data_IF_136492093766
#
_entry.id   IF_136492093766
#
_cell.length_a   1.000
_cell.length_b   1.000
_cell.length_c   1.000
_cell.angle_alpha   90.00
_cell.angle_beta   90.00
_cell.angle_gamma   90.00
#
_symmetry.space_group_name_H-M   'P 1'
#
loop_
_entity.id
_entity.type
_entity.pdbx_description
1 polymer ?
#
# COMPACT_ATOMS: atom_id res chain seq x y z
N UNK A 1 10.80 19.36 8.78
CA UNK A 1 10.32 18.46 9.50
C UNK A 1 8.59 19.29 9.64
N UNK A 2 7.58 18.36 10.75
CA UNK A 2 6.49 18.61 10.54
C UNK A 2 6.09 19.38 11.81
N UNK A 3 5.46 20.40 11.99
CA UNK A 3 4.61 20.63 13.08
C UNK A 3 4.05 19.50 14.31
N UNK A 4 4.47 19.98 15.46
CA UNK A 4 4.27 19.00 16.52
C UNK A 4 2.59 18.98 16.29
N UNK A 5 2.36 17.79 16.40
CA UNK A 5 0.59 17.28 16.71
C UNK A 5 0.52 16.00 17.79
N UNK A 6 -0.75 16.39 18.77
CA UNK A 6 -0.52 15.09 19.78
C UNK A 6 -0.76 14.03 19.48
N UNK A 7 0.20 13.05 20.35
CA UNK A 7 0.19 11.73 19.80
C UNK A 7 -0.99 11.26 19.64
N UNK A 8 -2.09 11.29 19.91
CA UNK A 8 -3.50 10.67 20.04
C UNK A 8 -3.92 11.40 18.51
N UNK A 9 -3.94 12.10 17.96
CA UNK A 9 -4.36 12.62 16.86
C UNK A 9 -3.65 11.89 15.69
N UNK A 10 -2.16 11.65 16.00
CA UNK A 10 -1.31 11.18 15.13
C UNK A 10 -1.50 9.56 14.56
N UNK A 11 -1.76 8.78 16.17
CA UNK A 11 -2.70 7.49 16.41
C UNK A 11 -4.05 7.44 15.21
N UNK A 12 -5.03 8.30 15.74
CA UNK A 12 -5.90 8.50 14.90
C UNK A 12 -5.65 8.54 13.67
N UNK A 13 -4.81 8.96 12.93
CA UNK A 13 -4.70 9.51 11.64
C UNK A 13 -3.84 8.28 10.83
N UNK A 14 -3.45 7.24 11.88
CA UNK A 14 -1.97 5.80 11.05
C UNK A 14 -3.43 5.15 11.25
N UNK A 15 -4.18 4.83 12.29
CA UNK A 15 -5.69 4.45 11.82
C UNK A 15 -5.90 4.39 10.44
N UNK A 16 -6.81 5.72 10.14
CA UNK A 16 -7.61 5.91 9.39
C UNK A 16 -6.65 6.02 7.57
N UNK A 17 -5.21 6.28 8.13
CA UNK A 17 -4.91 5.69 6.45
C UNK A 17 -5.03 4.01 6.45
N UNK A 18 -4.32 3.34 7.73
CA UNK A 18 -4.14 1.72 6.99
C UNK A 18 -5.60 0.92 6.83
N UNK A 19 -6.55 1.69 7.26
CA UNK A 19 -7.92 1.57 6.92
C UNK A 19 -8.45 1.75 5.19
N UNK A 20 -8.21 3.34 5.15
CA UNK A 20 -8.81 4.17 3.48
C UNK A 20 -7.50 3.55 3.01
N UNK A 21 -6.16 3.28 3.14
CA UNK A 21 -5.52 2.00 2.00
C UNK A 21 -6.08 1.24 1.85
N UNK A 22 -6.32 0.15 2.43
CA UNK A 22 -6.87 -1.28 2.03
C UNK A 22 -7.85 -1.09 1.22
N UNK A 23 -8.95 -0.01 1.76
CA UNK A 23 -10.13 0.10 0.89
C UNK A 23 -9.65 0.51 -0.10
N UNK A 24 -8.96 1.34 -0.63
CA UNK A 24 -8.28 1.70 -2.11
C UNK A 24 -7.42 0.94 -3.01
N UNK A 25 -6.78 -0.38 -1.96
CA UNK A 25 -6.42 -1.56 -2.36
C UNK A 25 -7.12 -2.45 -3.15
N UNK A 26 -7.98 -2.51 -2.05
CA UNK A 26 -9.28 -4.23 -2.51
C UNK A 26 -9.82 -3.57 -3.59
N UNK A 27 -10.59 -1.92 -3.82
CA UNK A 27 -11.52 -1.53 -4.60
C UNK A 27 -10.72 -1.33 -5.91
N UNK A 28 -9.48 -1.05 -6.21
CA UNK A 28 -8.54 -1.23 -7.49
C UNK A 28 -8.15 -2.09 -7.77
N UNK A 29 -8.19 -3.30 -7.42
CA UNK A 29 -7.47 -4.88 -7.10
C UNK A 29 -8.16 -6.16 -7.41
N UNK A 30 -9.00 -5.86 -8.74
CA UNK A 30 -10.05 -7.43 -8.59
C UNK A 30 -9.01 -8.56 -9.38
N UNK A 31 -8.88 -8.89 -8.00
CA UNK A 31 -8.08 -10.47 -8.77
C UNK A 31 -7.81 -10.97 -7.35
N UNK A 32 -8.16 -12.76 -7.29
CA UNK A 32 -7.96 -13.68 -6.30
C UNK A 32 -6.28 -13.66 -5.70
N UNK A 33 -5.63 -12.96 -6.31
CA UNK A 33 -4.17 -12.27 -6.16
C UNK A 33 -4.30 -11.70 -5.42
N UNK A 34 -4.55 -10.45 -5.51
CA UNK A 34 -4.80 -9.07 -4.40
C UNK A 34 -4.95 -9.29 -3.46
N UNK A 35 -6.59 -10.23 -3.70
CA UNK A 35 -7.03 -10.50 -2.07
C UNK A 35 -5.61 -11.29 -1.01
N UNK A 36 -5.59 -12.29 -1.98
CA UNK A 36 -4.20 -13.12 -0.86
C UNK A 36 -3.47 -12.08 -0.41
N UNK A 37 -2.70 -11.17 -1.26
CA UNK A 37 -1.60 -10.36 -0.84
C UNK A 37 -2.66 -9.48 0.30
N UNK A 38 -3.42 -9.21 0.16
CA UNK A 38 -4.51 -8.38 0.80
C UNK A 38 -4.24 -9.09 2.35
N UNK A 39 -4.33 -9.99 2.63
CA UNK A 39 -5.07 -11.07 3.92
C UNK A 39 -3.64 -11.42 4.36
N UNK A 40 -2.93 -11.71 3.29
CA UNK A 40 -1.62 -12.24 3.84
C UNK A 40 -0.17 -11.33 3.96
N UNK A 41 -0.56 -10.22 3.78
CA UNK A 41 0.75 -9.42 3.97
C UNK A 41 0.19 -8.01 4.62
N UNK A 42 -0.79 -7.37 3.29
CA UNK A 42 -0.63 -5.67 3.83
C UNK A 42 -2.25 -5.70 5.37
N UNK A 43 -3.14 -6.63 5.38
CA UNK A 43 -3.22 -6.46 6.64
C UNK A 43 -2.83 -6.87 8.25
N UNK A 44 -2.00 -8.08 8.29
CA UNK A 44 -1.22 -8.08 9.15
C UNK A 44 -0.02 -6.97 9.19
N UNK A 45 0.78 -6.53 8.31
CA UNK A 45 1.58 -5.26 8.17
C UNK A 45 0.77 -4.20 9.00
N UNK A 46 -0.38 -3.69 8.05
CA UNK A 46 -1.11 -2.44 9.23
C UNK A 46 -1.08 -2.80 10.34
N UNK A 47 -1.88 -4.06 10.98
CA UNK A 47 -1.96 -4.39 12.17
C UNK A 47 -1.12 -4.76 13.26
N UNK A 48 0.26 -5.16 12.76
CA UNK A 48 1.85 -4.54 13.50
C UNK A 48 1.70 -2.88 13.38
N UNK A 49 1.90 -2.21 12.14
CA UNK A 49 1.86 -1.23 12.90
C UNK A 49 1.17 -0.08 13.65
N UNK A 50 -0.28 -0.84 13.44
CA UNK A 50 -1.45 0.06 14.32
C UNK A 50 -1.08 -0.42 15.64
N UNK A 51 -0.55 -1.41 16.13
CA UNK A 51 -0.50 -2.11 17.59
C UNK A 51 0.73 -1.49 18.11
N UNK A 52 2.05 -1.08 17.04
CA UNK A 52 3.00 -0.78 17.46
C UNK A 52 2.75 1.20 17.59
N UNK A 53 2.25 1.17 17.59
CA UNK A 53 1.54 2.76 17.40
C UNK A 53 0.48 3.37 18.47
N UNK A 54 -0.66 1.96 18.85
CA UNK A 54 -1.30 2.17 19.93
C UNK A 54 -0.79 2.28 21.02
N UNK A 55 0.48 0.90 21.40
CA UNK A 55 1.22 0.21 22.76
C UNK A 55 2.03 1.92 23.28
N UNK A 56 2.40 2.39 21.88
CA UNK A 56 3.58 3.50 22.26
C UNK A 56 2.77 4.70 22.46
N UNK A 57 1.48 5.12 22.25
CA UNK A 57 0.51 5.86 22.36
C UNK A 57 0.00 5.30 24.25
N UNK A 58 -0.04 4.41 24.81
CA UNK A 58 -0.37 4.39 26.16
C UNK A 58 1.25 4.62 26.97
N UNK A 59 2.37 4.06 26.50
CA UNK A 59 3.19 4.61 27.62
C UNK A 59 3.60 5.66 27.26
N UNK A 60 2.96 6.76 26.07
CA UNK A 60 3.79 8.32 25.89
C UNK A 60 2.56 9.13 25.78
N UNK A 61 1.19 8.62 26.33
CA UNK A 61 0.63 9.50 26.58
C UNK A 61 0.03 10.99 26.52
N UNK A 62 1.37 11.56 27.02
CA UNK A 62 0.66 13.11 26.78
C UNK A 62 2.44 13.83 25.91
N UNK A 63 2.98 12.72 25.09
CA UNK A 63 3.87 13.10 24.22
C UNK A 63 3.65 13.68 22.98
N UNK A 64 4.11 14.66 22.33
CA UNK A 64 3.94 14.91 20.77
C UNK A 64 5.06 14.36 19.71
N UNK A 65 4.28 14.40 19.09
CA UNK A 65 5.41 13.66 17.69
C UNK A 65 5.87 14.87 16.76
N UNK A 66 6.44 14.51 16.35
CA UNK A 66 7.28 15.25 15.00
C UNK A 66 7.39 14.14 14.13
N UNK A 67 7.40 14.21 12.86
CA UNK A 67 7.89 13.45 11.19
C UNK A 67 8.54 14.42 10.15
N UNK A 68 9.19 13.47 9.62
CA UNK A 68 9.60 14.11 8.45
C UNK A 68 8.76 14.02 7.08
N UNK A 69 8.00 15.43 7.10
CA UNK A 69 7.10 15.38 6.20
C UNK A 69 7.21 14.74 4.17
N UNK A 70 8.89 15.08 4.11
CA UNK A 70 8.95 13.73 2.61
C UNK A 70 9.14 12.79 2.75
N UNK A 71 8.68 11.94 3.81
CA UNK A 71 7.94 10.60 3.56
C UNK A 71 6.64 10.14 2.87
N UNK A 72 5.59 11.27 3.59
CA UNK A 72 4.64 11.33 3.15
C UNK A 72 4.52 11.25 1.50
N UNK A 73 4.61 12.08 0.68
CA UNK A 73 4.60 12.18 -0.47
C UNK A 73 5.21 10.83 -1.17
N UNK A 74 7.05 10.14 -0.63
CA UNK A 74 6.89 9.27 -1.08
C UNK A 74 6.59 7.93 -0.72
N UNK A 75 5.54 7.52 0.64
CA UNK A 75 4.85 6.42 0.29
C UNK A 75 3.70 6.70 -0.03
N UNK A 76 3.16 7.85 -0.96
CA UNK A 76 1.44 7.85 -1.90
C UNK A 76 2.22 7.55 -3.01
N UNK A 77 3.74 7.90 -3.20
CA UNK A 77 3.97 8.10 -5.11
C UNK A 77 4.48 6.18 -4.75
N UNK A 78 4.91 5.39 -3.55
CA UNK A 78 5.08 3.82 -4.24
C UNK A 78 3.63 3.16 -3.88
N UNK A 79 2.85 3.84 -3.15
CA UNK A 79 1.40 3.22 -2.80
C UNK A 79 0.34 3.51 -4.33
N UNK A 80 0.58 4.43 -4.99
CA UNK A 80 0.23 4.54 -6.23
C UNK A 80 1.29 3.56 -7.55
N UNK A 81 2.11 3.11 -7.54
CA UNK A 81 2.91 2.55 -7.94
C UNK A 81 2.80 0.72 -8.15
N UNK A 82 2.49 0.80 -6.47
CA UNK A 82 1.93 -0.39 -6.19
C UNK A 82 0.73 -0.73 -6.93
N UNK A 83 -0.48 0.50 -6.61
CA UNK A 83 -1.99 0.01 -7.02
C UNK A 83 -1.73 -0.09 -8.65
N UNK A 84 -0.61 1.13 -9.61
CA UNK A 84 -0.76 0.51 -11.03
C UNK A 84 0.12 -0.78 -11.24
N UNK A 85 0.55 -1.34 -10.66
CA UNK A 85 1.47 -2.58 -11.11
C UNK A 85 0.34 -3.41 -10.42
N UNK A 86 -0.81 -3.60 -9.69
CA UNK A 86 -1.17 -4.29 -9.21
C UNK A 86 -2.26 -5.02 -10.22
N UNK A 87 -2.61 -6.61 -10.25
CA UNK A 87 -3.43 -7.62 -10.87
C UNK A 87 -4.96 -7.06 -10.96
N UNK A 88 -5.09 -6.58 -12.04
CA UNK A 88 -6.88 -5.89 -11.97
C UNK A 88 -7.54 -6.88 -12.76
N UNK A 89 -7.06 -7.42 -13.82
CA UNK A 89 -8.52 -8.35 -14.44
C UNK A 89 -8.03 -9.81 -14.63
N UNK A 90 -8.04 -10.72 -13.21
CA UNK A 90 -8.00 -12.20 -13.31
C UNK A 90 -9.62 -12.41 -12.93
N UNK A 91 -10.04 -12.53 -14.05
CA UNK A 91 -11.58 -12.75 -13.94
C UNK A 91 -11.32 -14.87 -14.11
N UNK A 92 -11.40 -15.63 -12.58
CA UNK A 92 -11.76 -16.61 -12.26
C UNK A 92 -9.82 -17.44 -12.13
N UNK A 93 -10.42 -18.25 -11.70
CA UNK A 93 -8.97 -19.69 -11.20
C UNK A 93 -8.33 -19.82 -12.38
N UNK A 94 -7.87 -18.81 -12.94
CA UNK A 94 -6.80 -19.52 -14.22
C UNK A 94 -5.53 -19.30 -14.17
N UNK A 95 -5.26 -20.78 -13.96
CA UNK A 95 -4.16 -21.11 -13.47
C UNK A 95 -3.36 -21.03 -14.59
N UNK A 96 -1.92 -20.28 -14.92
CA UNK A 96 -1.24 -20.42 -16.40
C UNK A 96 -1.48 -19.22 -17.50
N UNK A 97 -2.57 -18.10 -17.33
CA UNK A 97 -2.70 -17.09 -17.98
C UNK A 97 -2.45 -15.50 -16.87
N UNK A 98 -1.33 -14.92 -17.78
CA UNK A 98 -1.04 -13.67 -17.22
C UNK A 98 -2.06 -12.87 -17.12
N UNK A 99 -2.28 -12.13 -16.25
CA UNK A 99 -3.28 -10.91 -15.84
C UNK A 99 -2.80 -9.42 -16.08
N UNK A 100 -3.97 -8.95 -16.60
CA UNK A 100 -3.62 -7.73 -16.83
C UNK A 100 -3.19 -6.41 -15.91
N UNK A 101 -2.74 -5.64 -15.53
CA UNK A 101 -2.62 -4.99 -14.11
C UNK A 101 -3.62 -3.31 -14.68
N UNK A 102 -3.53 -2.76 -13.17
CA UNK A 102 -4.78 -1.65 -13.97
C UNK A 102 -4.02 -0.38 -14.61
N UNK A 103 -2.87 -0.56 -14.60
CA UNK A 103 -2.15 0.38 -15.41
C UNK A 103 -2.60 -0.04 -17.68
N UNK A 104 -2.46 -1.38 -17.53
CA UNK A 104 -2.73 -1.62 -18.38
C UNK A 104 -4.36 -1.50 -19.23
N UNK A 105 -4.96 -1.90 -17.92
CA UNK A 105 -6.73 -1.66 -18.17
C UNK A 105 -6.91 -0.22 -18.33
N UNK A 106 -6.64 0.82 -17.84
CA UNK A 106 -6.28 2.51 -18.26
C UNK A 106 -6.16 2.77 -19.49
N UNK A 107 -5.05 2.12 -19.92
CA UNK A 107 -4.57 2.69 -21.38
C UNK A 107 -4.75 2.17 -22.61
N UNK A 108 -5.36 0.89 -22.63
CA UNK A 108 -5.87 0.65 -23.86
C UNK A 108 -7.05 0.51 -23.92
N UNK A 109 -7.84 1.28 -24.91
CA UNK A 109 -9.62 1.88 -25.18
C UNK A 109 -9.90 0.50 -26.14
N UNK A 110 -9.10 -0.82 -26.87
CA UNK A 110 -9.01 -1.82 -27.82
C UNK A 110 -8.82 -2.99 -26.79
N UNK A 111 -8.11 -3.69 -25.98
CA UNK A 111 -8.14 -4.50 -25.07
C UNK A 111 -8.89 -5.79 -24.82
N UNK A 112 -10.53 -5.43 -25.40
CA UNK A 112 -11.44 -6.31 -24.21
C UNK A 112 -11.76 -7.17 -25.55
N UNK A 113 -11.28 -7.32 -26.90
CA UNK A 113 -11.38 -8.06 -28.19
C UNK A 113 -10.43 -9.35 -28.69
N UNK A 114 -9.21 -8.53 -28.28
CA UNK A 114 -8.18 -8.71 -29.80
C UNK A 114 -6.82 -9.35 -29.07
N UNK A 115 -6.75 -9.17 -27.56
CA UNK A 115 -5.39 -9.70 -27.43
C UNK A 115 -4.85 -11.46 -26.73
N UNK A 116 -4.97 -12.52 -27.36
CA UNK A 116 -5.10 -13.69 -26.86
C UNK A 116 -3.54 -14.30 -27.74
N UNK A 117 -3.64 -13.18 -28.57
CA UNK A 117 -2.22 -13.81 -29.11
C UNK A 117 -0.98 -13.52 -29.04
N UNK A 118 -0.83 -12.21 -28.37
CA UNK A 118 0.59 -11.65 -28.63
C UNK A 118 1.97 -11.97 -27.50
N UNK A 119 2.64 -11.83 -27.75
CA UNK A 119 3.69 -12.25 -26.55
C UNK A 119 3.35 -11.46 -25.59
N UNK A 120 4.35 -11.70 -23.85
CA UNK A 120 3.95 -11.17 -22.49
C UNK A 120 4.84 -9.91 -22.71
N UNK A 121 4.67 -8.40 -23.08
CA UNK A 121 5.12 -7.69 -22.79
C UNK A 121 5.48 -7.04 -21.49
N UNK A 122 4.43 -7.74 -20.77
CA UNK A 122 3.95 -6.99 -19.34
C UNK A 122 4.25 -7.81 -18.18
N UNK A 123 5.16 -8.72 -18.26
CA UNK A 123 6.37 -9.55 -17.16
C UNK A 123 6.70 -8.65 -16.55
N UNK A 124 7.37 -7.28 -16.98
CA UNK A 124 8.19 -6.38 -16.23
C UNK A 124 6.89 -5.62 -15.19
N UNK A 125 5.50 -5.65 -15.46
CA UNK A 125 4.65 -5.03 -14.54
C UNK A 125 4.65 -5.95 -13.63
N UNK A 126 3.93 -7.18 -14.10
CA UNK A 126 4.01 -8.01 -13.10
C UNK A 126 5.25 -8.58 -12.35
N UNK A 127 6.31 -8.56 -12.24
CA UNK A 127 7.42 -8.73 -11.67
C UNK A 127 7.51 -7.64 -10.81
N UNK A 128 6.97 -6.20 -10.98
CA UNK A 128 7.50 -4.55 -10.19
C UNK A 128 5.86 -4.38 -9.30
N UNK A 129 5.15 -5.82 -9.30
CA UNK A 129 4.50 -5.56 -8.04
C UNK A 129 4.59 -6.19 -6.56
N UNK A 130 5.86 -7.38 -6.60
CA UNK A 130 6.51 -7.60 -5.44
C UNK A 130 6.99 -6.69 -5.05
N UNK A 131 7.72 -6.10 -5.84
CA UNK A 131 8.84 -5.16 -4.91
C UNK A 131 8.08 -4.12 -4.87
N UNK A 132 7.54 -3.24 -5.49
CA UNK A 132 6.94 -1.97 -4.74
C UNK A 132 5.93 -2.20 -4.06
N UNK A 133 5.52 -3.58 -3.50
CA UNK A 133 4.54 -3.75 -2.04
C UNK A 133 5.77 -3.96 -1.07
N UNK A 134 6.75 -4.12 -1.79
CA UNK A 134 8.06 -4.39 -0.17
C UNK A 134 8.58 -2.87 -0.02
N UNK A 135 8.91 -2.50 -0.77
CA UNK A 135 9.27 -0.90 -0.94
C UNK A 135 8.53 -0.04 -0.12
N UNK A 136 6.71 -0.15 -0.46
CA UNK A 136 5.97 0.04 0.20
C UNK A 136 6.04 0.09 1.41
N UNK A 137 5.96 -0.82 2.06
CA UNK A 137 6.48 -1.30 3.70
C UNK A 137 6.90 -1.24 3.91
N UNK A 138 8.35 -1.25 3.53
CA UNK A 138 9.47 -0.30 3.88
C UNK A 138 9.55 0.84 4.38
N UNK A 139 9.10 1.75 3.33
CA UNK A 139 8.51 2.95 3.02
C UNK A 139 7.40 3.30 4.06
N UNK A 140 6.30 2.36 4.80
CA UNK A 140 5.61 3.07 5.64
C UNK A 140 6.32 2.59 7.22
N UNK A 141 7.07 1.79 7.35
CA UNK A 141 8.08 1.07 8.47
C UNK A 141 8.95 2.43 8.70
N UNK A 142 9.73 2.82 7.82
CA UNK A 142 11.06 3.89 8.26
C UNK A 142 10.29 4.67 8.35
N UNK A 143 9.20 4.91 8.01
CA UNK A 143 8.31 6.69 8.42
C UNK A 143 8.09 6.79 9.79
N UNK A 144 7.49 5.31 10.36
CA UNK A 144 7.09 4.86 12.05
C UNK A 144 8.69 5.07 12.77
N UNK A 145 9.29 4.75 12.13
CA UNK A 145 10.87 4.81 13.08
C UNK A 145 11.66 6.08 13.04
N UNK A 146 11.26 7.04 12.00
CA UNK A 146 11.60 8.12 11.60
C UNK A 146 10.83 9.56 13.10
N UNK A 147 10.26 8.66 13.65
CA UNK A 147 9.07 9.92 14.31
C UNK A 147 10.18 10.38 15.56
N UNK A 148 10.23 10.95 15.89
CA UNK A 148 10.47 12.16 17.16
C UNK A 148 9.34 12.11 18.19
N UNK A 149 9.98 11.33 19.22
CA UNK A 149 9.03 11.95 20.46
C UNK A 149 9.53 13.18 21.33
N UNK A 150 8.48 13.94 21.84
CA UNK A 150 8.92 15.13 22.69
C UNK A 150 8.17 15.15 23.67
N UNK A 151 8.78 14.39 24.69
CA UNK A 151 8.47 14.28 26.27
C UNK A 151 8.00 16.01 26.96
N UNK A 152 6.69 16.52 27.13
CA UNK A 152 6.50 17.42 27.69
C UNK A 152 6.93 17.28 29.28
#
# INVERSE_FOLDING_TARGET
MSKEISFRQFCVFVCFYAIGSLIVYLTTSFSSLAWIVAFFSLIPFYGVCVIWVLIAAIKKRNAKVRYYKAFIPLILIIQAAKILSSPASCYGWSQGNSCYSLLQLLLDPANLKTLSNTPPHWLAIESMFPVALILYMISVAAFLLSLRFQEV
#
